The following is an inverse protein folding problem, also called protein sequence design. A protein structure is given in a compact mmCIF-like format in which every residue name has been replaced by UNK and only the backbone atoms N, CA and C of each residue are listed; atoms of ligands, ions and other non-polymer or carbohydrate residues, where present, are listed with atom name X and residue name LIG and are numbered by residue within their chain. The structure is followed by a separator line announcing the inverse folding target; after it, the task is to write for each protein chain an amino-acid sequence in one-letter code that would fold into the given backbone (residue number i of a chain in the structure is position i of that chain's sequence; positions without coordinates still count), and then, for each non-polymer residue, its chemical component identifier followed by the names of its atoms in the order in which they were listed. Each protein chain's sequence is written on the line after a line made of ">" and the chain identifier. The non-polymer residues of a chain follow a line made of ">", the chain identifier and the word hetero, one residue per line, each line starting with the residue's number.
data_IF_447228682265
#
_entry.id   IF_447228682265
#
_cell.length_a   1.000
_cell.length_b   1.000
_cell.length_c   1.000
_cell.angle_alpha   90.00
_cell.angle_beta   90.00
_cell.angle_gamma   90.00
#
_symmetry.space_group_name_H-M   'P 1'
#
loop_
_entity.id
_entity.type
_entity.pdbx_description
1 polymer ?
#
# COMPACT_ATOMS: atom_id res chain seq x y z
N UNK A 1 -30.27 6.43 -7.38
CA UNK A 1 -29.00 7.04 -6.31
C UNK A 1 -27.28 6.97 -7.07
N UNK A 2 -27.32 8.83 -6.98
CA UNK A 2 -26.23 9.52 -7.90
C UNK A 2 -25.27 9.69 -6.65
N UNK A 3 -24.14 9.26 -6.65
CA UNK A 3 -23.01 9.51 -6.12
C UNK A 3 -22.12 11.09 -5.87
N UNK A 4 -23.02 11.66 -4.96
CA UNK A 4 -22.82 13.02 -4.87
C UNK A 4 -21.75 13.43 -3.75
N UNK A 5 -20.44 12.81 -5.17
CA UNK A 5 -18.99 13.51 -4.70
C UNK A 5 -19.04 15.00 -4.73
N UNK A 6 -18.68 15.69 -3.77
CA UNK A 6 -18.47 17.09 -3.48
C UNK A 6 -17.42 17.92 -4.33
N UNK A 7 -18.04 18.35 -5.68
CA UNK A 7 -17.39 18.79 -6.69
C UNK A 7 -16.64 20.25 -5.64
N UNK A 8 -15.60 20.16 -5.01
CA UNK A 8 -14.48 20.81 -4.63
C UNK A 8 -14.05 21.57 -5.60
N UNK A 9 -13.79 22.33 -6.60
CA UNK A 9 -13.25 23.89 -7.33
C UNK A 9 -11.67 23.54 -7.62
N UNK A 10 -11.22 23.29 -8.76
CA UNK A 10 -10.36 23.07 -9.15
C UNK A 10 -9.59 25.16 -9.21
N UNK A 11 -9.57 25.46 -8.37
CA UNK A 11 -8.52 27.37 -8.14
C UNK A 11 -7.39 26.82 -9.37
N UNK A 12 -6.51 27.15 -9.74
CA UNK A 12 -5.33 27.66 -10.73
C UNK A 12 -5.06 28.58 -9.53
N UNK A 13 -3.51 27.65 -8.95
CA UNK A 13 -2.26 28.37 -8.35
C UNK A 13 -1.62 26.66 -7.71
N UNK A 14 -1.01 26.20 -8.06
CA UNK A 14 -0.05 25.51 -7.86
C UNK A 14 -0.43 23.96 -6.25
N UNK A 15 -1.22 23.56 -6.26
CA UNK A 15 -0.85 22.06 -5.77
C UNK A 15 -1.00 20.87 -6.19
N UNK A 16 -0.55 20.11 -6.83
CA UNK A 16 -0.82 18.70 -7.01
C UNK A 16 -0.78 18.38 -5.78
N UNK A 17 -2.08 18.49 -5.49
CA UNK A 17 -2.47 17.57 -4.18
C UNK A 17 -2.19 16.17 -4.29
N UNK A 18 -1.62 15.54 -3.60
CA UNK A 18 -1.29 14.19 -3.67
C UNK A 18 -2.40 13.43 -3.95
N UNK A 19 -3.27 13.08 -4.80
CA UNK A 19 -4.44 12.13 -5.19
C UNK A 19 -3.88 10.65 -4.22
N UNK A 20 -2.66 10.55 -4.15
CA UNK A 20 -2.77 9.39 -3.31
C UNK A 20 -3.02 9.24 -2.02
N UNK A 21 -3.15 10.10 -1.69
CA UNK A 21 -2.89 11.17 -0.10
C UNK A 21 -4.49 11.42 0.32
N UNK A 22 -5.16 12.10 -0.82
CA UNK A 22 -6.44 12.38 -0.67
C UNK A 22 -7.50 10.65 -1.25
N UNK A 23 -7.05 10.00 -1.39
CA UNK A 23 -7.53 8.70 -1.73
C UNK A 23 -7.18 7.83 -0.84
N UNK A 24 -6.26 8.13 0.36
CA UNK A 24 -5.95 7.33 1.78
C UNK A 24 -6.53 7.96 2.75
N UNK A 25 -6.97 9.33 2.97
CA UNK A 25 -7.56 9.64 3.51
C UNK A 25 -9.26 9.11 3.67
N UNK A 26 -9.60 9.40 2.11
CA UNK A 26 -10.98 9.07 2.10
C UNK A 26 -11.16 7.96 2.25
N UNK A 27 -10.42 6.59 1.65
CA UNK A 27 -10.70 5.71 2.18
C UNK A 27 -10.30 5.19 3.50
N UNK A 28 -9.64 5.71 4.24
CA UNK A 28 -9.33 5.75 5.91
C UNK A 28 -10.29 6.22 6.44
N UNK A 29 -11.37 7.01 6.16
CA UNK A 29 -12.96 7.25 6.28
C UNK A 29 -13.52 6.33 6.29
N UNK A 30 -13.93 5.89 5.21
CA UNK A 30 -14.95 5.04 4.86
C UNK A 30 -15.11 3.61 5.56
N UNK A 31 -13.45 3.37 5.46
CA UNK A 31 -12.87 1.92 6.56
C UNK A 31 -13.35 2.01 8.51
N UNK A 32 -13.16 3.61 8.39
CA UNK A 32 -13.03 3.86 10.10
C UNK A 32 -11.81 3.50 10.45
N UNK A 33 -10.61 3.74 9.89
CA UNK A 33 -9.26 3.67 9.98
C UNK A 33 -8.72 4.82 10.75
N UNK A 34 -8.13 5.29 11.48
CA UNK A 34 -7.36 6.69 12.05
C UNK A 34 -5.89 6.56 10.82
N UNK A 35 -6.11 7.58 9.76
CA UNK A 35 -5.26 7.46 8.53
C UNK A 35 -3.80 7.97 9.36
N UNK A 36 -3.47 8.23 10.64
CA UNK A 36 -2.56 8.25 11.32
C UNK A 36 -1.92 7.07 11.75
N UNK A 37 -2.72 5.89 11.47
CA UNK A 37 -2.41 4.11 12.07
C UNK A 37 -1.50 3.90 11.27
N UNK A 38 -1.99 4.47 10.03
CA UNK A 38 -1.38 3.58 8.62
C UNK A 38 0.09 4.20 8.39
N UNK A 39 0.67 3.36 8.13
CA UNK A 39 2.48 3.32 7.68
C UNK A 39 2.21 3.36 6.04
N UNK A 40 1.50 4.17 5.83
CA UNK A 40 1.52 4.17 4.07
C UNK A 40 3.42 3.96 3.54
N UNK A 41 3.89 4.79 4.27
CA UNK A 41 5.76 4.28 3.54
C UNK A 41 6.11 2.84 3.60
N UNK A 42 6.02 2.31 4.79
CA UNK A 42 6.34 0.79 4.32
C UNK A 42 5.44 -0.05 3.51
N UNK A 43 4.16 -0.02 3.60
CA UNK A 43 3.43 -0.71 3.07
C UNK A 43 3.46 -0.44 1.49
N UNK A 44 3.96 0.95 0.64
CA UNK A 44 4.02 1.21 -0.31
C UNK A 44 5.50 0.93 -1.06
N UNK A 45 6.77 0.75 0.20
CA UNK A 45 7.72 0.51 -0.28
C UNK A 45 7.88 -1.45 -0.26
N UNK A 46 6.99 -1.99 0.76
CA UNK A 46 7.14 -3.53 0.55
C UNK A 46 6.48 -3.90 -0.58
N UNK A 47 5.49 -3.13 -1.07
CA UNK A 47 4.77 -3.94 -2.59
C UNK A 47 5.07 -3.79 -3.64
N UNK A 48 6.05 -2.31 -3.92
CA UNK A 48 7.32 -2.39 -4.48
C UNK A 48 8.42 -3.22 -4.75
N UNK A 49 8.56 -3.79 -3.55
CA UNK A 49 9.83 -4.75 -3.58
C UNK A 49 9.66 -5.61 -4.30
N UNK A 50 8.34 -6.70 -3.21
CA UNK A 50 7.78 -7.81 -4.13
C UNK A 50 7.52 -7.84 -5.46
N UNK A 51 6.69 -6.64 -6.58
CA UNK A 51 7.27 -7.14 -7.31
C UNK A 51 8.49 -6.45 -8.24
N UNK A 52 8.91 -6.34 -7.42
CA UNK A 52 10.79 -6.39 -8.66
C UNK A 52 10.90 -7.86 -8.13
N UNK A 53 11.02 -8.36 -6.64
CA UNK A 53 12.21 -9.69 -6.63
C UNK A 53 11.35 -10.85 -6.49
N UNK A 54 9.63 -10.54 -6.90
CA UNK A 54 8.76 -11.83 -7.08
C UNK A 54 8.11 -11.80 -8.08
N UNK A 55 7.45 -10.98 -8.61
CA UNK A 55 6.62 -11.02 -9.96
C UNK A 55 5.83 -9.77 -9.73
N UNK A 56 4.95 -9.37 -11.09
CA UNK A 56 4.08 -8.04 -10.63
C UNK A 56 2.98 -8.26 -9.71
N UNK A 57 2.75 -9.50 -10.02
CA UNK A 57 1.24 -9.51 -9.14
C UNK A 57 1.42 -9.58 -7.71
N UNK A 58 2.91 -9.47 -7.41
CA UNK A 58 2.93 -9.81 -5.73
C UNK A 58 3.07 -8.53 -4.90
N UNK A 59 2.35 -7.40 -5.78
CA UNK A 59 2.25 -5.96 -4.92
C UNK A 59 1.42 -5.74 -4.30
N UNK A 60 0.31 -6.37 -4.73
CA UNK A 60 -1.54 -6.21 -4.31
C UNK A 60 -1.22 -6.83 -3.27
N UNK A 61 -1.13 -8.46 -3.52
CA UNK A 61 -1.09 -9.61 -2.83
C UNK A 61 -0.27 -9.49 -1.19
N UNK A 62 1.16 -9.06 -1.67
CA UNK A 62 2.02 -8.32 -0.31
C UNK A 62 1.43 -7.53 0.40
N UNK A 63 0.93 -6.46 -0.17
CA UNK A 63 0.04 -5.74 0.58
C UNK A 63 -1.28 -6.06 1.64
N UNK A 64 -1.92 -6.57 1.03
CA UNK A 64 -3.09 -7.59 1.68
C UNK A 64 -2.67 -8.12 3.05
N UNK A 65 -1.54 -9.04 2.73
CA UNK A 65 -1.00 -10.31 3.81
C UNK A 65 -0.34 -9.55 4.47
N UNK A 66 0.55 -8.61 4.52
CA UNK A 66 0.43 -7.55 5.84
C UNK A 66 0.22 -6.92 6.22
N UNK A 67 -1.64 -6.20 5.35
CA UNK A 67 -2.91 -6.41 6.80
C UNK A 67 -3.08 -7.02 7.09
N UNK A 68 -2.99 -8.08 6.55
CA UNK A 68 -3.77 -9.64 7.27
C UNK A 68 -3.07 -9.83 8.89
N UNK A 69 -1.52 -9.96 8.42
CA UNK A 69 -0.50 -10.03 9.48
C UNK A 69 -0.85 -8.57 10.66
N UNK A 70 -0.93 -7.53 10.44
CA UNK A 70 -1.24 -6.94 11.08
C UNK A 70 -2.14 -7.01 12.23
N UNK A 71 -3.62 -7.13 11.37
CA UNK A 71 -4.49 -7.06 11.78
C UNK A 71 -4.69 -8.41 12.64
N UNK A 72 -3.59 -9.22 12.79
CA UNK A 72 -3.37 -10.17 13.93
C UNK A 72 -2.62 -9.93 14.82
N UNK A 73 -2.60 -8.76 15.30
CA UNK A 73 -0.99 -7.96 16.12
C UNK A 73 0.40 -8.73 15.70
N UNK A 74 0.43 -8.64 14.70
CA UNK A 74 2.44 -8.51 14.58
C UNK A 74 2.09 -6.74 14.04
N UNK A 75 3.68 -6.23 14.42
CA UNK A 75 4.05 -5.04 14.30
C UNK A 75 4.45 -4.94 12.83
N UNK A 76 3.40 -3.72 12.19
CA UNK A 76 3.87 -3.52 10.64
C UNK A 76 5.23 -3.85 10.20
N UNK A 77 6.32 -2.98 10.83
CA UNK A 77 7.49 -3.37 10.75
C UNK A 77 8.39 -5.16 10.77
N UNK A 78 7.91 -5.36 11.96
CA UNK A 78 8.10 -6.59 11.87
C UNK A 78 7.46 -7.57 10.30
N UNK A 79 6.51 -7.17 10.59
CA UNK A 79 5.80 -8.20 9.14
C UNK A 79 6.53 -7.86 7.77
N UNK A 80 6.67 -6.58 7.52
CA UNK A 80 7.34 -6.29 6.55
C UNK A 80 8.92 -6.29 6.71
N UNK A 81 9.52 -6.72 7.68
CA UNK A 81 11.25 -7.08 7.99
C UNK A 81 11.30 -8.89 7.27
N UNK A 82 9.94 -9.61 8.20
CA UNK A 82 10.13 -10.78 7.50
C UNK A 82 9.36 -11.28 6.27
N UNK A 83 8.66 -10.24 5.27
CA UNK A 83 8.53 -10.55 4.03
C UNK A 83 9.65 -10.28 3.19
N UNK A 84 10.45 -8.96 3.81
CA UNK A 84 12.09 -8.65 3.31
C UNK A 84 12.41 -9.63 3.42
N UNK A 85 13.16 -10.59 4.11
CA UNK A 85 13.76 -11.48 4.00
C UNK A 85 13.57 -12.35 3.07
N UNK A 86 12.23 -12.74 3.05
CA UNK A 86 11.64 -13.79 2.39
C UNK A 86 12.06 -13.38 1.08
N UNK A 87 11.80 -12.20 0.31
CA UNK A 87 11.99 -12.02 -1.02
C UNK A 87 13.05 -11.88 -0.96
N UNK A 88 14.25 -11.71 -0.20
CA UNK A 88 15.68 -11.76 -0.35
C UNK A 88 16.19 -13.16 -0.71
N UNK A 89 15.86 -14.41 0.14
CA UNK A 89 15.51 -15.65 -0.20
C UNK A 89 14.99 -16.39 -1.57
N UNK A 90 13.71 -15.26 -1.92
CA UNK A 90 13.36 -16.35 -3.30
C UNK A 90 14.10 -16.14 -4.34
N UNK A 91 13.66 -17.44 -5.09
CA UNK A 91 14.66 -18.16 -6.59
C UNK A 91 13.83 -16.56 -7.51
N UNK A 92 15.21 -16.31 -8.19
CA UNK A 92 14.65 -15.17 -9.17
C UNK A 92 14.52 -15.77 -10.38
N UNK A 93 13.26 -16.36 -10.96
CA UNK A 93 12.71 -16.98 -11.93
C UNK A 93 13.69 -16.38 -12.82
N UNK A 94 14.35 -16.89 -13.95
CA UNK A 94 15.48 -16.34 -14.88
C UNK A 94 14.36 -17.08 -16.23
N UNK A 95 13.84 -16.12 -17.06
CA UNK A 95 12.65 -16.08 -18.51
C UNK A 95 13.75 -16.81 -19.04
N UNK A 96 15.04 -17.74 -19.22
CA UNK A 96 15.68 -18.31 -19.92
C UNK A 96 15.26 -19.86 -19.59
N UNK A 97 14.96 -20.27 -18.19
CA UNK A 97 13.92 -21.56 -18.18
C UNK A 97 12.97 -21.91 -19.13
#
# INVERSE_FOLDING_TARGET
>A
MQYTVCKAFVNGGRLRVNLLGEWTAAACAELGVDAEDVDRATVLAIARDSARSVARPAAPLTAYLLGVAVGRGVPVKEAADRLAKLMASWPRIDWRD
#
